data_IF_307993141631
#
_entry.id   IF_307993141631
#
_cell.length_a   1.000
_cell.length_b   1.000
_cell.length_c   1.000
_cell.angle_alpha   90.00
_cell.angle_beta   90.00
_cell.angle_gamma   90.00
#
_symmetry.space_group_name_H-M   'P 1'
#
loop_
_entity.id
_entity.type
_entity.pdbx_description
1 polymer ?
#
# COMPACT_ATOMS: atom_id res chain seq x y z
N UNK A 1 6.58 -22.11 6.08
CA UNK A 1 7.98 -22.28 5.34
C UNK A 1 8.06 -21.14 4.46
N UNK A 2 6.99 -21.27 3.74
CA UNK A 2 7.23 -19.90 2.44
C UNK A 2 7.57 -18.68 2.79
N UNK A 3 6.71 -18.05 3.46
CA UNK A 3 6.91 -16.64 4.74
C UNK A 3 8.33 -17.05 5.21
N UNK A 4 9.09 -17.74 5.60
CA UNK A 4 10.14 -17.43 6.36
C UNK A 4 11.35 -17.67 5.55
N UNK A 5 11.02 -17.84 4.44
CA UNK A 5 12.12 -17.73 3.30
C UNK A 5 12.45 -16.64 2.87
N UNK A 6 10.73 -16.10 2.24
CA UNK A 6 10.52 -15.05 1.85
C UNK A 6 11.40 -13.80 2.66
N UNK A 7 11.01 -14.03 3.83
CA UNK A 7 11.67 -12.59 4.53
C UNK A 7 13.07 -13.06 4.75
N UNK A 8 13.55 -14.29 4.68
CA UNK A 8 15.24 -14.26 4.74
C UNK A 8 15.79 -13.96 3.33
N UNK A 9 15.29 -14.17 2.78
CA UNK A 9 15.44 -13.64 0.96
C UNK A 9 15.79 -11.79 1.06
N UNK A 10 14.67 -11.46 2.09
CA UNK A 10 14.32 -10.16 1.70
C UNK A 10 15.45 -9.26 2.49
N UNK A 11 15.83 -9.86 3.67
CA UNK A 11 16.70 -9.62 4.67
C UNK A 11 17.98 -9.50 3.81
N UNK A 12 18.79 -10.79 3.49
CA UNK A 12 20.08 -11.14 2.91
C UNK A 12 19.78 -9.70 1.37
N UNK A 13 18.95 -9.80 0.70
CA UNK A 13 19.12 -8.60 -0.23
C UNK A 13 18.99 -7.01 0.47
N UNK A 14 18.48 -6.92 1.24
CA UNK A 14 18.81 -5.41 2.14
C UNK A 14 20.31 -4.91 2.58
N UNK A 15 20.52 -6.50 3.21
CA UNK A 15 21.69 -6.35 3.89
C UNK A 15 22.88 -6.25 3.36
N UNK A 16 22.76 -7.02 1.63
CA UNK A 16 23.77 -7.08 0.95
C UNK A 16 23.89 -5.37 0.10
N UNK A 17 22.70 -4.58 0.19
CA UNK A 17 22.42 -3.67 -0.84
C UNK A 17 22.56 -3.14 -2.31
N UNK A 18 21.97 -4.84 -2.66
CA UNK A 18 22.34 -5.06 -4.29
C UNK A 18 21.08 -5.16 -4.69
N UNK A 19 19.87 -4.81 -4.10
CA UNK A 19 18.65 -4.45 -4.97
C UNK A 19 18.64 -4.10 -6.13
N UNK A 20 19.26 -3.17 -6.26
CA UNK A 20 19.29 -1.98 -7.50
C UNK A 20 19.11 -3.04 -8.86
N UNK A 21 19.21 -4.24 -8.79
CA UNK A 21 18.70 -5.43 -10.17
C UNK A 21 17.33 -5.06 -10.23
N UNK A 22 16.82 -5.63 -8.76
CA UNK A 22 15.41 -6.10 -8.75
C UNK A 22 14.62 -4.67 -8.81
N UNK A 23 14.91 -3.72 -8.32
CA UNK A 23 14.53 -1.98 -8.57
C UNK A 23 13.95 -2.15 -9.93
N UNK A 24 15.05 -2.60 -11.16
CA UNK A 24 15.06 -2.25 -12.16
C UNK A 24 14.08 -2.88 -12.92
N UNK A 25 14.31 -4.33 -12.68
CA UNK A 25 13.01 -5.21 -13.21
C UNK A 25 11.90 -5.49 -12.44
N UNK A 26 11.49 -5.06 -10.98
CA UNK A 26 9.84 -4.20 -11.03
C UNK A 26 9.73 -3.34 -11.52
N UNK A 27 10.56 -2.24 -12.28
CA UNK A 27 10.09 -0.89 -13.08
C UNK A 27 9.14 -1.47 -14.58
N UNK A 28 10.12 -2.27 -15.22
CA UNK A 28 10.03 -3.35 -16.64
C UNK A 28 8.39 -4.74 -16.01
N UNK A 29 8.30 -5.05 -15.04
CA UNK A 29 7.35 -5.78 -14.81
C UNK A 29 5.89 -4.61 -14.59
N UNK A 30 6.19 -3.85 -13.90
CA UNK A 30 4.74 -3.23 -13.57
C UNK A 30 4.65 -2.35 -15.09
N UNK A 31 5.33 -2.38 -15.73
CA UNK A 31 4.87 -1.42 -16.96
C UNK A 31 4.10 -2.60 -17.62
N UNK A 32 4.81 -4.03 -18.00
CA UNK A 32 3.68 -4.84 -18.62
C UNK A 32 2.71 -5.70 -17.48
N UNK A 33 2.60 -5.42 -16.47
CA UNK A 33 1.63 -5.85 -15.59
C UNK A 33 0.52 -5.16 -16.23
N UNK A 34 0.52 -3.58 -16.20
CA UNK A 34 0.01 -2.43 -16.50
C UNK A 34 -0.87 -2.66 -17.72
N UNK A 35 0.30 -2.53 -18.90
CA UNK A 35 -0.34 -3.13 -19.97
C UNK A 35 -1.02 -3.97 -20.25
N UNK A 36 -0.77 -5.29 -19.68
CA UNK A 36 -1.66 -6.68 -19.46
C UNK A 36 -3.12 -6.78 -18.90
N UNK A 37 -2.82 -5.55 -17.69
CA UNK A 37 -4.63 -5.29 -17.06
C UNK A 37 -5.24 -4.06 -18.28
N UNK A 38 -4.53 -3.37 -18.74
CA UNK A 38 -5.04 -2.85 -19.87
C UNK A 38 -5.92 -3.75 -20.97
N UNK A 39 -5.19 -4.35 -21.45
CA UNK A 39 -5.41 -4.60 -22.42
C UNK A 39 -6.86 -5.79 -22.17
N UNK A 40 -6.45 -7.00 -20.74
CA UNK A 40 -7.58 -7.35 -20.04
C UNK A 40 -8.77 -6.53 -20.00
N UNK A 41 -8.71 -5.43 -19.35
CA UNK A 41 -10.28 -4.52 -19.43
C UNK A 41 -10.60 -4.24 -20.89
N UNK A 42 -9.97 -3.96 -22.04
CA UNK A 42 -10.53 -3.48 -23.06
C UNK A 42 -11.27 -5.10 -23.66
N UNK A 43 -10.91 -6.00 -23.50
CA UNK A 43 -11.62 -7.26 -23.85
C UNK A 43 -12.94 -7.52 -22.92
N UNK A 44 -13.62 -7.07 -21.68
CA UNK A 44 -14.16 -7.32 -21.28
C UNK A 44 -15.04 -6.10 -21.34
N UNK A 45 -14.90 -4.96 -22.20
CA UNK A 45 -15.57 -3.83 -22.01
C UNK A 45 -17.23 -3.78 -22.20
N UNK A 46 -16.78 -4.50 -23.34
CA UNK A 46 -18.28 -4.93 -23.75
C UNK A 46 -19.04 -6.05 -23.18
N UNK A 47 -18.60 -6.76 -22.39
CA UNK A 47 -19.31 -7.19 -20.86
C UNK A 47 -20.27 -6.49 -19.86
N UNK A 48 -19.64 -5.08 -19.48
CA UNK A 48 -20.00 -4.41 -18.46
C UNK A 48 -21.21 -3.51 -19.42
N UNK A 49 -22.22 -3.33 -18.27
CA UNK A 49 -23.27 -1.97 -17.98
C UNK A 49 -22.96 -1.19 -17.90
N UNK A 50 -23.21 -0.08 -18.92
CA UNK A 50 -23.25 1.30 -19.04
C UNK A 50 -24.48 2.19 -18.91
N UNK A 51 -25.58 1.55 -18.46
CA UNK A 51 -26.57 1.80 -17.76
C UNK A 51 -26.34 2.51 -16.73
N UNK A 52 -27.62 3.95 -16.36
CA UNK A 52 -27.37 4.66 -15.35
C UNK A 52 -27.84 4.00 -13.97
N UNK A 53 -28.38 3.02 -14.34
CA UNK A 53 -29.18 1.80 -13.48
C UNK A 53 -27.51 0.95 -12.42
N UNK A 54 -26.96 1.00 -13.94
CA UNK A 54 -25.28 0.13 -12.67
C UNK A 54 -24.56 1.10 -11.99
N UNK A 55 -24.69 2.56 -12.28
CA UNK A 55 -24.22 3.32 -11.15
C UNK A 55 -25.02 3.64 -9.64
N UNK A 56 -26.01 3.28 -9.50
CA UNK A 56 -26.98 3.28 -8.55
C UNK A 56 -26.23 3.03 -7.62
N UNK A 57 -26.02 4.17 -6.16
CA UNK A 57 -25.75 3.75 -4.69
C UNK A 57 -26.29 3.07 -4.39
N UNK A 58 -25.08 1.45 -3.81
CA UNK A 58 -25.95 0.39 -3.07
C UNK A 58 -26.37 0.69 -1.87
N UNK A 59 -27.49 -0.14 -1.56
CA UNK A 59 -27.86 0.17 0.15
C UNK A 59 -27.02 0.22 0.83
N UNK A 60 -27.27 1.69 1.95
CA UNK A 60 -26.52 1.57 2.92
C UNK A 60 -26.48 0.90 3.84
N UNK A 61 -26.76 -0.21 3.90
CA UNK A 61 -26.79 -1.14 5.03
C UNK A 61 -25.57 -1.39 6.08
N UNK A 62 -25.47 -1.95 7.51
CA UNK A 62 -24.47 -1.82 8.07
C UNK A 62 -23.29 -2.82 7.55
N UNK A 63 -23.36 -4.22 6.79
CA UNK A 63 -22.06 -4.54 6.17
C UNK A 63 -21.69 -3.37 4.91
N UNK A 64 -22.38 -2.98 4.25
CA UNK A 64 -21.82 -2.28 3.34
C UNK A 64 -21.27 -1.27 3.44
N UNK A 65 -21.69 -0.46 4.47
CA UNK A 65 -20.88 0.64 5.10
C UNK A 65 -19.41 0.33 5.70
N UNK A 66 -19.82 -1.12 6.34
CA UNK A 66 -18.30 -1.19 6.92
C UNK A 66 -17.46 -1.73 5.86
N UNK A 67 -17.66 -2.46 4.69
CA UNK A 67 -17.24 -2.73 4.18
C UNK A 67 -16.49 -1.27 2.79
N UNK A 68 -17.16 0.05 2.86
CA UNK A 68 -16.72 1.22 2.09
C UNK A 68 -15.99 1.84 3.35
N UNK A 69 -16.09 1.96 4.49
CA UNK A 69 -15.02 2.24 5.10
C UNK A 69 -13.68 1.28 5.82
N UNK A 70 -13.80 0.38 5.55
CA UNK A 70 -12.91 -0.69 5.41
C UNK A 70 -11.90 -0.57 4.02
N UNK A 71 -12.58 0.29 2.82
CA UNK A 71 -12.09 0.10 1.17
C UNK A 71 -11.21 1.61 1.93
N UNK A 72 -12.03 2.44 2.05
CA UNK A 72 -11.67 3.80 2.08
C UNK A 72 -10.02 3.86 3.09
N UNK A 73 -10.27 3.01 3.67
CA UNK A 73 -8.71 3.26 4.90
C UNK A 73 -7.68 2.76 4.03
N UNK A 74 -7.77 2.25 3.12
CA UNK A 74 -6.63 1.18 2.19
C UNK A 74 -6.39 2.07 1.20
N UNK A 75 -7.28 2.86 0.50
CA UNK A 75 -7.12 3.90 -0.74
C UNK A 75 -5.59 4.84 -0.65
N UNK A 76 -5.37 5.10 -1.81
CA UNK A 76 -4.10 3.80 -2.44
C UNK A 76 -2.95 3.80 -1.90
N UNK A 77 -2.80 4.59 -1.01
CA UNK A 77 -1.41 4.26 -0.04
C UNK A 77 -2.08 4.47 1.43
N UNK A 78 -1.22 4.16 2.73
CA UNK A 78 -1.70 3.64 3.80
C UNK A 78 -1.05 4.91 4.30
N UNK A 79 -1.35 6.18 5.20
CA UNK A 79 -0.92 7.31 5.70
C UNK A 79 0.44 7.63 6.46
N UNK A 80 1.09 6.02 6.79
CA UNK A 80 2.73 5.69 6.91
C UNK A 80 3.19 6.12 5.98
N UNK A 81 2.81 5.54 4.67
CA UNK A 81 3.41 5.97 3.01
C UNK A 81 4.09 7.15 2.87
N UNK A 82 3.75 8.34 3.17
CA UNK A 82 4.32 9.33 3.48
C UNK A 82 5.74 9.83 4.39
N UNK A 83 5.50 9.23 5.74
CA UNK A 83 7.05 9.15 6.54
C UNK A 83 7.88 8.14 5.74
N UNK A 84 7.82 7.48 4.96
CA UNK A 84 8.63 6.31 4.13
C UNK A 84 8.93 7.11 2.76
N UNK A 85 8.57 7.52 2.58
CA UNK A 85 8.86 8.26 0.97
C UNK A 85 9.66 9.35 1.56
N UNK A 86 9.88 10.22 2.66
CA UNK A 86 10.46 11.03 3.13
C UNK A 86 11.67 10.74 3.39
N UNK A 87 11.76 9.32 4.23
CA UNK A 87 12.94 8.90 5.00
C UNK A 87 14.00 8.05 3.05
N UNK A 88 13.31 7.88 2.25
CA UNK A 88 13.71 7.43 1.41
C UNK A 88 14.01 8.47 0.08
N UNK A 89 13.41 9.33 -0.41
CA UNK A 89 13.71 11.08 -0.88
C UNK A 89 15.31 11.39 0.06
N UNK A 90 15.07 11.87 1.05
CA UNK A 90 16.60 11.69 2.03
C UNK A 90 17.81 11.23 1.59
N UNK A 91 17.46 9.67 1.78
CA UNK A 91 18.39 8.30 1.51
C UNK A 91 18.88 8.92 0.05
N UNK A 92 18.38 8.81 -0.93
CA UNK A 92 18.42 9.25 -2.05
C UNK A 92 19.18 10.34 -1.92
N UNK A 93 18.77 11.51 -1.43
CA UNK A 93 19.74 12.69 -1.40
C UNK A 93 21.24 12.74 -1.23
N UNK A 94 21.49 11.74 -0.65
CA UNK A 94 22.65 11.17 -0.04
C UNK A 94 23.16 10.41 -0.63
N UNK A 95 22.64 9.56 -1.33
CA UNK A 95 23.80 8.59 -1.82
C UNK A 95 24.02 9.16 -3.35
N UNK A 96 22.68 10.03 -4.02
CA UNK A 96 23.63 10.73 -5.34
C UNK A 96 23.87 11.67 -5.15
N UNK A 97 24.15 12.35 -3.75
CA UNK A 97 24.84 14.00 -3.61
C UNK A 97 23.75 14.51 -3.94
N UNK A 98 22.74 15.21 -4.44
CA UNK A 98 21.73 16.07 -5.02
C UNK A 98 20.34 15.53 -4.32
N UNK A 99 19.83 16.57 -4.28
CA UNK A 99 18.36 16.76 -3.94
C UNK A 99 17.59 17.06 -5.30
N UNK A 100 16.51 15.98 -5.26
CA UNK A 100 15.61 16.23 -6.48
C UNK A 100 15.10 17.44 -6.01
N UNK A 101 14.56 18.33 -7.30
CA UNK A 101 13.58 19.23 -7.19
C UNK A 101 12.10 19.06 -6.93
N UNK A 102 11.54 20.23 -6.39
CA UNK A 102 9.74 19.30 -6.21
C UNK A 102 8.93 19.55 -7.50
N UNK A 103 9.50 19.87 -8.62
CA UNK A 103 8.88 19.42 -9.58
C UNK A 103 9.10 17.79 -10.01
N UNK A 104 10.64 17.33 -10.13
CA UNK A 104 10.55 16.11 -10.29
C UNK A 104 10.26 15.31 -8.82
N UNK A 105 10.02 15.86 -7.88
CA UNK A 105 9.51 14.82 -7.30
C UNK A 105 7.99 14.85 -7.11
N UNK A 106 7.53 15.78 -7.45
CA UNK A 106 5.79 15.56 -7.63
C UNK A 106 5.49 15.46 -8.88
N UNK A 107 6.32 15.27 -9.73
CA UNK A 107 6.12 14.38 -10.99
C UNK A 107 6.20 12.77 -10.97
N UNK A 108 7.47 12.44 -10.38
CA UNK A 108 7.27 11.15 -9.57
C UNK A 108 6.21 10.51 -9.00
N UNK A 109 5.89 11.24 -8.18
CA UNK A 109 4.46 10.61 -7.33
C UNK A 109 3.14 10.90 -8.26
N UNK A 110 3.24 11.53 -8.69
CA UNK A 110 1.98 12.01 -9.69
C UNK A 110 1.77 10.87 -10.54
N UNK A 111 2.70 10.03 -11.40
CA UNK A 111 3.10 9.31 -12.44
C UNK A 111 2.65 7.72 -11.65
N UNK A 112 2.86 7.91 -10.56
CA UNK A 112 2.81 6.67 -9.83
C UNK A 112 1.63 6.88 -9.07
N UNK A 113 1.27 7.48 -8.72
CA UNK A 113 -0.03 7.88 -8.12
C UNK A 113 -1.40 7.97 -9.32
N UNK A 114 -1.71 8.31 -10.32
CA UNK A 114 -2.33 8.47 -11.38
C UNK A 114 -2.45 6.65 -12.09
N UNK A 115 -1.25 6.14 -12.32
CA UNK A 115 -1.37 5.09 -13.02
C UNK A 115 -1.91 3.52 -11.71
N UNK A 116 -1.57 3.83 -10.23
CA UNK A 116 -2.61 3.37 -9.34
C UNK A 116 -3.64 3.56 -9.23
N UNK A 117 -4.50 4.77 -9.62
CA UNK A 117 -6.25 5.24 -10.14
C UNK A 117 -6.44 4.23 -11.12
N UNK A 118 -6.17 4.10 -12.29
CA UNK A 118 -6.68 3.78 -13.28
C UNK A 118 -6.22 2.28 -13.19
N UNK A 119 -5.21 1.71 -12.85
CA UNK A 119 -5.54 0.03 -12.48
C UNK A 119 -6.46 0.00 -11.38
N UNK A 120 -6.75 0.57 -10.37
CA UNK A 120 -7.44 0.26 -9.40
C UNK A 120 -9.25 0.15 -9.80
N UNK A 121 -9.25 0.96 -11.17
CA UNK A 121 -10.76 1.00 -11.99
C UNK A 121 -10.59 -0.01 -12.16
N UNK A 122 -9.87 -0.40 -13.31
CA UNK A 122 -9.62 -1.55 -14.44
C UNK A 122 -9.80 -2.51 -13.53
N UNK A 123 -9.22 -2.85 -12.22
CA UNK A 123 -9.44 -3.88 -11.10
C UNK A 123 -11.02 -4.21 -11.08
N UNK A 124 -11.58 -3.03 -10.73
CA UNK A 124 -12.94 -2.87 -10.35
C UNK A 124 -14.03 -3.33 -11.61
N UNK A 125 -13.45 -3.39 -12.87
CA UNK A 125 -14.11 -3.30 -13.98
C UNK A 125 -14.12 -4.74 -14.12
N UNK A 126 -13.24 -5.31 -14.03
CA UNK A 126 -12.51 -6.72 -14.30
C UNK A 126 -13.18 -7.79 -13.15
N UNK A 127 -13.42 -7.46 -12.00
CA UNK A 127 -14.16 -7.85 -11.02
C UNK A 127 -15.79 -8.03 -11.76
N UNK A 128 -16.03 -6.63 -11.90
CA UNK A 128 -17.53 -6.73 -12.36
C UNK A 128 -17.66 -7.74 -13.72
N UNK A 129 -16.88 -7.75 -14.57
CA UNK A 129 -17.33 -8.39 -15.25
C UNK A 129 -16.96 -10.20 -15.35
N UNK A 130 -16.14 -10.33 -14.38
CA UNK A 130 -15.51 -11.96 -14.27
C UNK A 130 -16.59 -12.54 -13.02
N UNK A 131 -16.15 -11.65 -12.22
CA UNK A 131 -16.51 -12.33 -10.86
C UNK A 131 -18.16 -11.70 -10.49
N UNK A 132 -18.80 -10.58 -10.48
CA UNK A 132 -20.28 -10.26 -10.30
C UNK A 132 -21.08 -11.24 -10.64
N UNK A 133 -21.94 -11.99 -9.90
CA UNK A 133 -22.81 -12.40 -10.79
C UNK A 133 -22.44 -13.76 -11.05
N UNK A 134 -21.12 -14.41 -11.12
CA UNK A 134 -20.93 -15.63 -11.99
C UNK A 134 -20.75 -16.63 -10.80
N UNK A 135 -21.64 -16.72 -9.94
CA UNK A 135 -21.90 -17.87 -8.97
C UNK A 135 -20.63 -18.34 -8.42
N UNK A 136 -19.05 -17.34 -8.45
CA UNK A 136 -17.72 -18.29 -8.12
C UNK A 136 -17.77 -17.51 -7.12
N UNK A 137 -17.28 -18.75 -5.71
CA UNK A 137 -17.23 -17.85 -4.46
C UNK A 137 -15.63 -18.06 -4.27
N UNK A 138 -15.15 -16.99 -3.95
CA UNK A 138 -13.61 -16.30 -3.62
C UNK A 138 -13.19 -17.20 -2.47
N UNK A 139 -12.06 -18.17 -2.53
CA UNK A 139 -11.73 -18.98 -1.57
C UNK A 139 -11.27 -18.33 -0.61
N UNK A 140 -11.70 -18.74 0.57
CA UNK A 140 -11.36 -17.83 2.02
C UNK A 140 -10.00 -17.80 2.26
N UNK A 141 -9.31 -18.96 1.99
CA UNK A 141 -7.32 -18.88 2.24
C UNK A 141 -6.82 -18.23 1.02
N UNK A 142 -5.88 -17.80 1.51
CA UNK A 142 -4.93 -16.27 0.99
C UNK A 142 -4.54 -17.09 -0.75
N UNK A 143 -3.72 -19.03 -0.29
CA UNK A 143 -3.23 -19.52 -2.19
C UNK A 143 -4.44 -19.48 -2.87
N UNK A 144 -5.46 -19.92 -2.37
CA UNK A 144 -7.04 -19.76 -2.94
C UNK A 144 -7.44 -18.34 -3.25
N UNK A 145 -7.56 -17.15 -3.00
CA UNK A 145 -7.78 -16.29 -3.50
C UNK A 145 -6.37 -15.55 -4.22
N UNK A 146 -5.19 -15.81 -4.17
CA UNK A 146 -4.13 -15.17 -4.78
C UNK A 146 -4.65 -16.08 -6.46
N UNK A 147 -4.65 -17.53 -6.41
CA UNK A 147 -5.10 -18.43 -7.56
C UNK A 147 -6.66 -17.80 -8.32
N UNK A 148 -7.48 -17.76 -7.68
CA UNK A 148 -8.88 -16.59 -8.23
C UNK A 148 -8.46 -15.70 -8.74
N UNK A 149 -7.49 -14.66 -8.42
CA UNK A 149 -7.60 -13.82 -9.58
C UNK A 149 -6.37 -13.82 -10.56
N UNK A 150 -5.30 -14.62 -10.42
CA UNK A 150 -4.80 -15.27 -11.90
C UNK A 150 -6.00 -16.22 -12.56
N UNK A 151 -7.02 -16.58 -12.10
CA UNK A 151 -7.80 -17.51 -13.02
C UNK A 151 -9.21 -16.21 -13.79
N UNK A 152 -8.94 -14.97 -13.02
CA UNK A 152 -9.90 -14.15 -13.55
C UNK A 152 -9.07 -13.45 -14.81
N UNK A 153 -7.41 -13.40 -15.14
CA UNK A 153 -6.82 -13.33 -16.19
C UNK A 153 -6.66 -14.56 -17.33
N UNK A 154 -6.49 -15.29 -16.63
CA UNK A 154 -6.71 -16.44 -17.64
C UNK A 154 -8.08 -17.04 -18.27
N UNK A 155 -8.75 -16.15 -17.73
CA UNK A 155 -10.40 -16.51 -18.40
C UNK A 155 -10.53 -15.28 -19.57
N UNK A 156 -9.86 -14.37 -19.38
CA UNK A 156 -10.39 -13.37 -20.49
C UNK A 156 -8.60 -13.09 -21.70
N UNK A 157 -7.74 -13.51 -21.57
CA UNK A 157 -6.70 -13.84 -22.45
C UNK A 157 -6.11 -14.98 -22.79
N UNK A 158 -6.45 -15.93 -21.86
CA UNK A 158 -6.02 -17.41 -22.42
C UNK A 158 -5.10 -17.92 -21.16
N UNK A 159 -4.88 -19.16 -21.29
CA UNK A 159 -4.05 -20.22 -20.20
C UNK A 159 -2.21 -19.18 -19.85
N UNK A 160 -1.73 -18.92 -21.47
CA UNK A 160 -0.41 -18.34 -21.21
C UNK A 160 -0.27 -16.95 -20.34
N UNK A 161 -1.22 -16.59 -20.20
CA UNK A 161 -1.46 -15.53 -19.01
C UNK A 161 -0.84 -15.91 -17.75
N UNK A 162 -1.39 -16.96 -17.17
CA UNK A 162 -0.87 -17.84 -15.81
C UNK A 162 0.30 -17.38 -15.73
N UNK A 163 1.40 -17.85 -16.59
CA UNK A 163 2.76 -17.94 -15.93
C UNK A 163 3.23 -16.09 -15.84
N UNK A 164 2.98 -15.72 -16.64
CA UNK A 164 2.98 -13.92 -16.53
C UNK A 164 2.10 -13.50 -15.59
N UNK A 165 1.32 -13.37 -15.10
CA UNK A 165 0.95 -13.12 -13.85
C UNK A 165 0.78 -13.09 -12.82
N UNK A 166 1.53 -14.38 -12.51
CA UNK A 166 2.18 -15.52 -11.55
C UNK A 166 3.43 -14.76 -11.23
N UNK A 167 4.39 -15.07 -12.68
CA UNK A 167 5.86 -14.39 -12.28
C UNK A 167 5.37 -12.55 -11.90
N UNK A 168 4.40 -11.88 -12.34
CA UNK A 168 4.40 -10.41 -11.78
C UNK A 168 3.87 -10.29 -10.57
N UNK A 169 2.85 -11.01 -10.49
CA UNK A 169 2.32 -11.22 -8.53
C UNK A 169 3.81 -11.51 -7.78
N UNK A 170 4.17 -12.85 -7.78
CA UNK A 170 5.07 -12.63 -7.03
C UNK A 170 6.70 -11.73 -6.79
N UNK A 171 6.70 -11.38 -8.16
CA UNK A 171 7.71 -9.80 -8.15
C UNK A 171 7.22 -8.74 -7.22
N UNK A 172 5.93 -8.28 -7.49
CA UNK A 172 5.32 -7.18 -6.68
C UNK A 172 5.01 -7.09 -5.67
N UNK A 173 4.84 -8.58 -5.02
CA UNK A 173 4.72 -9.29 -3.83
C UNK A 173 6.18 -9.03 -2.99
N UNK A 174 7.27 -9.68 -3.64
CA UNK A 174 8.45 -9.35 -3.40
C UNK A 174 8.94 -7.97 -2.94
N UNK A 175 8.63 -7.33 -3.85
CA UNK A 175 8.69 -5.89 -3.89
C UNK A 175 8.27 -5.09 -3.16
N UNK A 176 7.18 -4.98 -2.30
CA UNK A 176 6.55 -4.80 -1.60
C UNK A 176 7.14 -4.88 -0.09
N UNK A 177 7.28 -6.63 -0.28
CA UNK A 177 8.02 -7.22 0.97
C UNK A 177 9.72 -6.40 1.54
N UNK A 178 10.29 -5.92 0.33
CA UNK A 178 11.53 -5.23 0.00
C UNK A 178 11.56 -3.84 0.85
N UNK A 179 10.20 -3.12 0.29
CA UNK A 179 10.29 -1.76 0.29
C UNK A 179 9.57 -1.24 1.94
N UNK A 180 9.04 -2.06 2.16
CA UNK A 180 8.17 -1.89 3.65
C UNK A 180 8.91 -2.49 4.72
N UNK A 181 9.79 -3.91 4.73
CA UNK A 181 10.80 -3.91 5.14
C UNK A 181 12.21 -2.82 5.28
N UNK A 182 12.19 -2.41 4.54
CA UNK A 182 13.30 -1.23 4.61
C UNK A 182 12.72 0.10 5.20
N UNK A 183 11.66 0.66 5.04
CA UNK A 183 11.13 1.96 4.75
C UNK A 183 10.84 1.67 6.97
N UNK A 184 10.57 0.52 7.15
CA UNK A 184 10.19 0.54 8.97
C UNK A 184 11.61 0.54 9.34
N UNK A 185 12.59 -0.69 8.61
CA UNK A 185 13.86 -0.22 9.38
C UNK A 185 14.55 1.38 9.29
N UNK A 186 14.60 1.90 8.59
CA UNK A 186 14.42 3.26 8.15
C UNK A 186 13.94 4.18 9.47
N UNK A 187 12.83 3.87 9.23
CA UNK A 187 11.87 4.68 10.32
C UNK A 187 12.24 4.07 11.63
N UNK A 188 12.30 3.02 11.79
CA UNK A 188 12.78 2.76 13.39
C UNK A 188 14.54 3.07 13.69
N UNK A 189 15.32 3.23 12.83
CA UNK A 189 16.35 4.11 13.25
C UNK A 189 16.41 5.82 12.77
N UNK A 190 15.31 5.91 12.37
CA UNK A 190 15.47 8.06 12.69
C UNK A 190 14.68 7.94 14.09
N UNK A 191 13.49 7.25 14.42
CA UNK A 191 13.39 6.86 15.81
C UNK A 191 14.65 6.79 16.72
N UNK A 192 15.33 6.01 16.43
CA UNK A 192 16.50 5.49 17.71
C UNK A 192 17.65 7.17 17.55
N UNK A 193 17.50 7.52 16.59
CA UNK A 193 18.81 8.76 16.10
C UNK A 193 17.78 10.05 17.26
N UNK A 194 16.65 10.13 17.17
CA UNK A 194 16.20 11.33 17.94
C UNK A 194 16.30 10.53 19.73
N UNK A 195 15.61 9.58 19.75
CA UNK A 195 15.44 9.28 21.00
C UNK A 195 16.76 8.77 22.16
N UNK A 196 18.03 8.68 21.21
CA UNK A 196 19.14 7.68 22.05
C UNK A 196 20.39 8.79 21.21
N UNK A 197 20.50 10.19 20.86
CA UNK A 197 21.66 10.64 19.94
C UNK A 197 23.11 10.74 20.32
N UNK A 198 23.13 10.06 21.03
CA UNK A 198 24.64 9.75 21.57
C UNK A 198 25.08 8.21 20.75
N UNK A 199 24.00 7.74 20.54
CA UNK A 199 24.45 6.26 19.18
C UNK A 199 24.63 6.58 17.84
N UNK A 200 25.74 6.10 17.49
CA UNK A 200 25.82 5.94 15.81
C UNK A 200 24.77 5.15 15.13
N UNK A 201 23.27 5.36 15.05
CA UNK A 201 22.52 4.78 14.68
C UNK A 201 22.41 4.96 12.97
N UNK A 202 23.52 5.61 12.38
CA UNK A 202 23.21 5.67 11.15
C UNK A 202 24.67 4.16 10.51
N UNK A 203 25.22 3.99 11.01
CA UNK A 203 25.96 2.68 11.24
C UNK A 203 25.20 1.40 10.20
N UNK A 204 25.71 0.70 9.55
CA UNK A 204 25.20 -0.89 8.72
C UNK A 204 25.08 -1.49 10.24
N UNK A 205 25.52 -1.56 11.03
CA UNK A 205 25.12 -2.84 12.20
C UNK A 205 23.94 -2.03 12.97
N UNK A 206 23.35 -1.26 13.08
CA UNK A 206 22.36 -0.42 13.77
C UNK A 206 21.20 -1.10 12.26
N UNK A 207 21.34 -1.06 11.52
CA UNK A 207 20.35 -1.32 10.59
C UNK A 207 20.35 -2.95 10.30
N UNK A 208 21.17 -3.73 10.26
CA UNK A 208 21.26 -4.68 10.17
C UNK A 208 20.78 -5.15 11.72
N UNK A 209 21.05 -5.11 12.88
CA UNK A 209 19.68 -5.63 13.68
C UNK A 209 18.83 -5.11 13.92
N UNK A 210 18.06 -3.76 13.63
CA UNK A 210 16.63 -3.39 13.70
C UNK A 210 15.98 -4.47 12.20
N UNK A 211 16.87 -4.31 11.28
CA UNK A 211 16.25 -5.07 10.07
C UNK A 211 15.77 -6.97 10.49
N UNK A 212 16.62 -7.59 11.54
CA UNK A 212 16.42 -9.04 12.12
C UNK A 212 15.59 -8.90 12.88
N UNK A 213 15.53 -7.79 14.15
CA UNK A 213 14.31 -7.93 14.42
C UNK A 213 13.08 -7.87 14.12
N UNK A 214 13.16 -6.45 13.17
CA UNK A 214 11.37 -6.57 12.32
C UNK A 214 11.09 -7.57 11.55
N UNK A 215 12.33 -8.54 11.08
CA UNK A 215 11.93 -9.83 10.22
C UNK A 215 11.47 -10.37 11.41
N UNK A 216 12.47 -10.67 12.37
CA UNK A 216 11.77 -11.67 13.40
C UNK A 216 10.38 -11.32 14.57
N UNK A 217 10.21 -10.32 14.00
CA UNK A 217 8.70 -9.55 15.11
C UNK A 217 7.72 -9.86 13.97
N UNK A 218 7.78 -9.75 12.81
CA UNK A 218 6.97 -10.17 11.63
C UNK A 218 6.32 -11.27 11.80
N UNK A 219 7.31 -12.62 11.33
CA UNK A 219 7.57 -13.56 11.45
C UNK A 219 6.51 -14.07 12.47
N UNK A 220 6.99 -13.25 13.93
CA UNK A 220 5.90 -14.02 14.91
C UNK A 220 4.62 -13.67 14.97
N UNK A 221 4.20 -12.29 14.42
CA UNK A 221 2.92 -11.67 13.84
C UNK A 221 2.05 -12.86 13.04
N UNK A 222 3.05 -13.01 12.08
CA UNK A 222 2.72 -13.62 10.74
C UNK A 222 1.83 -15.31 11.46
N UNK A 223 3.01 -15.97 12.42
CA UNK A 223 2.52 -17.23 12.63
C UNK A 223 1.52 -17.33 13.71
N UNK A 224 1.48 -16.04 14.69
CA UNK A 224 0.54 -16.38 15.87
C UNK A 224 -0.99 -15.41 15.50
N UNK A 225 -1.00 -14.65 14.87
CA UNK A 225 -2.61 -13.54 14.10
C UNK A 225 -2.84 -13.71 12.71
N UNK A 226 -1.98 -14.46 11.91
CA UNK A 226 -2.37 -14.87 10.42
C UNK A 226 -3.34 -16.17 10.12
N UNK A 227 -4.06 -17.10 11.53
CA UNK A 227 -4.51 -18.10 11.59
C UNK A 227 -5.69 -17.42 10.36
N UNK A 228 -6.15 -16.76 10.41
CA UNK A 228 -7.26 -16.39 9.17
C UNK A 228 -7.20 -15.11 8.77
N UNK A 229 -7.17 -15.12 7.61
CA UNK A 229 -6.88 -13.83 6.30
C UNK A 229 -7.81 -12.88 7.32
N UNK A 230 -8.96 -12.88 7.10
CA UNK A 230 -10.22 -12.42 7.92
C UNK A 230 -10.01 -11.61 8.74
N UNK A 231 -9.31 -12.70 10.06
CA UNK A 231 -9.29 -11.77 11.69
C UNK A 231 -8.17 -10.53 11.07
N UNK A 232 -6.73 -11.11 10.53
CA UNK A 232 -5.94 -10.39 10.17
C UNK A 232 -6.09 -9.22 9.31
N UNK A 233 -6.83 -8.98 8.60
CA UNK A 233 -7.48 -7.75 7.55
C UNK A 233 -8.46 -7.21 8.35
N UNK A 234 -9.23 -7.67 9.22
CA UNK A 234 -10.06 -6.51 10.17
C UNK A 234 -9.15 -6.08 11.14
N UNK A 235 -8.65 -6.61 11.75
CA UNK A 235 -7.55 -6.33 12.87
C UNK A 235 -6.54 -5.26 12.16
N UNK A 236 -5.84 -5.29 11.08
CA UNK A 236 -4.89 -4.26 10.65
C UNK A 236 -5.95 -3.41 9.94
N UNK A 237 -7.26 -3.34 9.54
CA UNK A 237 -7.74 -2.08 9.44
C UNK A 237 -8.26 -1.30 10.70
N UNK A 238 -8.53 -1.76 11.53
CA UNK A 238 -8.63 -0.70 12.82
C UNK A 238 -7.35 -0.29 13.59
N UNK A 239 -6.17 -0.60 13.48
CA UNK A 239 -5.12 0.06 13.41
C UNK A 239 -4.68 1.03 12.34
N UNK A 240 -5.09 0.81 11.12
CA UNK A 240 -4.59 2.10 9.91
C UNK A 240 -5.72 2.76 10.31
N UNK A 241 -7.02 2.98 10.90
CA UNK A 241 -8.25 3.52 10.83
C UNK A 241 -8.03 4.43 11.96
N UNK A 242 -7.34 3.94 13.04
CA UNK A 242 -7.50 4.68 14.67
C UNK A 242 -5.89 5.59 14.11
N UNK A 243 -4.80 5.19 13.54
CA UNK A 243 -3.61 5.59 13.56
C UNK A 243 -3.68 6.70 12.72
N UNK A 244 -3.76 6.79 11.38
CA UNK A 244 -4.03 7.56 9.72
C UNK A 244 -4.42 8.84 10.64
N UNK A 245 -5.43 9.23 11.22
CA UNK A 245 -5.87 10.66 11.32
C UNK A 245 -4.62 11.32 11.85
N UNK A 246 -3.97 10.58 13.05
CA UNK A 246 -2.97 11.26 13.77
C UNK A 246 -1.78 11.55 12.93
N UNK A 247 -1.45 10.68 12.28
CA UNK A 247 -0.18 10.47 11.13
C UNK A 247 -0.48 11.85 10.15
N UNK A 248 -1.70 11.82 9.59
CA UNK A 248 -2.46 13.11 9.12
C UNK A 248 -2.36 14.19 9.53
N UNK A 249 -2.59 14.39 11.15
CA UNK A 249 -2.48 15.68 11.77
C UNK A 249 -0.79 16.39 11.42
N UNK A 250 0.17 15.06 12.28
CA UNK A 250 1.32 15.24 12.10
C UNK A 250 2.07 15.50 11.08
N UNK A 251 1.67 15.05 9.98
CA UNK A 251 2.60 15.57 8.78
C UNK A 251 1.77 16.92 8.34
N UNK A 252 1.23 17.27 8.93
CA UNK A 252 0.00 18.77 8.19
C UNK A 252 0.90 19.58 9.32
N UNK A 253 1.27 19.52 10.92
CA UNK A 253 2.33 19.99 11.57
C UNK A 253 3.14 20.32 11.21
N UNK A 254 3.74 19.37 10.76
CA UNK A 254 5.54 19.25 10.69
C UNK A 254 5.91 20.10 9.01
N UNK A 255 4.85 20.11 7.71
CA UNK A 255 4.46 20.95 6.66
C UNK A 255 4.62 22.47 7.20
N UNK A 256 4.13 22.52 8.15
CA UNK A 256 3.34 24.34 8.35
C UNK A 256 4.34 24.44 9.41
N UNK A 257 5.32 23.80 10.11
CA UNK A 257 5.77 24.11 11.48
C UNK A 257 7.05 25.50 11.01
N UNK A 258 7.30 26.15 12.04
CA UNK A 258 8.63 27.46 11.77
C UNK A 258 9.82 26.78 11.35
N UNK A 259 10.05 25.62 11.21
CA UNK A 259 11.02 25.12 10.20
C UNK A 259 11.31 24.82 9.31
N UNK A 260 9.91 24.91 8.69
CA UNK A 260 9.95 25.01 7.15
C UNK A 260 9.82 26.33 6.77
N UNK A 261 10.75 26.79 5.90
CA UNK A 261 10.29 28.13 4.96
C UNK A 261 9.48 28.61 4.12
N UNK A 262 8.80 29.59 4.50
CA UNK A 262 7.11 29.97 4.20
C UNK A 262 7.18 29.97 3.04
N UNK A 263 8.07 30.22 2.26
CA UNK A 263 8.08 30.04 0.54
C UNK A 263 8.07 28.23 0.04
N UNK A 264 8.51 27.52 0.85
CA UNK A 264 8.35 25.75 0.54
C UNK A 264 7.04 25.64 0.97
N UNK A 265 6.60 25.99 2.06
CA UNK A 265 5.24 25.37 2.72
C UNK A 265 4.27 25.41 1.56
N UNK A 266 3.49 24.91 1.14
CA UNK A 266 2.08 24.32 0.38
C UNK A 266 1.54 25.49 0.34
N UNK A 267 0.61 25.81 -0.46
CA UNK A 267 -0.47 26.77 -0.89
C UNK A 267 -1.47 27.20 -0.13
N UNK A 268 -2.67 27.72 0.38
CA UNK A 268 -3.33 28.04 1.15
C UNK A 268 -4.85 27.06 0.34
N UNK A 269 -4.47 26.38 -0.82
CA UNK A 269 -5.77 25.46 -1.16
C UNK A 269 -5.25 24.10 -0.55
N UNK A 270 -4.41 23.82 -0.38
CA UNK A 270 -3.40 22.93 0.04
C UNK A 270 -3.83 22.21 1.84
N UNK A 271 -3.63 23.52 1.94
CA UNK A 271 -3.51 23.92 3.58
C UNK A 271 -5.30 23.41 4.14
N UNK A 272 -5.97 24.48 3.21
CA UNK A 272 -7.31 23.97 3.00
C UNK A 272 -8.05 22.45 3.17
N UNK A 273 -7.70 22.05 1.80
CA UNK A 273 -7.71 20.54 1.33
C UNK A 273 -7.26 19.38 2.74
N UNK A 274 -6.07 19.72 3.51
CA UNK A 274 -5.41 19.13 4.34
C UNK A 274 -6.17 18.65 5.75
N UNK A 275 -6.63 20.15 6.42
CA UNK A 275 -7.69 20.26 7.08
C UNK A 275 -8.95 19.61 7.04
N UNK A 276 -9.53 19.73 5.60
CA UNK A 276 -10.47 19.12 5.21
C UNK A 276 -10.44 17.75 5.78
N UNK A 277 -9.16 17.06 4.90
CA UNK A 277 -9.00 15.88 4.99
C UNK A 277 -8.84 15.26 6.65
N UNK A 278 -8.04 15.66 7.22
CA UNK A 278 -7.67 14.96 8.12
C UNK A 278 -9.08 15.37 9.42
N UNK A 279 -9.75 16.21 9.05
CA UNK A 279 -11.23 16.67 9.64
C UNK A 279 -12.28 15.17 9.39
N UNK A 280 -12.13 14.84 8.35
CA UNK A 280 -12.90 13.62 7.37
C UNK A 280 -12.57 12.27 8.02
N UNK A 281 -11.03 12.05 7.98
CA UNK A 281 -10.66 11.14 8.51
C UNK A 281 -11.15 11.00 10.28
N UNK A 282 -10.79 11.82 10.95
CA UNK A 282 -11.11 11.81 12.26
C UNK A 282 -13.25 11.26 12.37
N UNK A 283 -13.88 11.94 11.67
CA UNK A 283 -15.10 12.10 11.48
C UNK A 283 -15.33 10.30 11.61
N UNK A 284 -14.62 9.57 10.08
CA UNK A 284 -14.52 8.31 9.58
C UNK A 284 -14.30 7.38 11.19
N UNK A 285 -13.42 7.49 11.44
CA UNK A 285 -12.38 7.18 12.75
C UNK A 285 -13.99 7.07 13.74
N UNK A 286 -14.16 7.99 14.30
CA UNK A 286 -15.62 7.68 15.04
C UNK A 286 -16.62 7.08 14.71
N UNK A 287 -17.29 7.41 13.18
CA UNK A 287 -18.28 6.49 12.89
C UNK A 287 -17.56 4.78 12.48
N UNK A 288 -16.57 4.81 12.43
CA UNK A 288 -16.08 3.44 12.60
C UNK A 288 -16.31 3.08 13.57
N UNK A 289 -15.42 3.40 15.09
CA UNK A 289 -15.54 2.88 16.33
C UNK A 289 -17.09 2.71 16.51
N UNK A 290 -17.99 3.83 16.12
CA UNK A 290 -19.23 3.74 17.13
C UNK A 290 -19.91 2.69 16.23
N UNK A 291 -19.73 2.04 14.92
CA UNK A 291 -20.23 0.82 14.57
C UNK A 291 -19.85 -0.26 15.05
N UNK A 292 -18.50 -0.44 15.11
CA UNK A 292 -17.73 -1.46 15.93
C UNK A 292 -18.02 -1.94 17.25
N UNK A 293 -18.50 -0.86 18.36
CA UNK A 293 -18.35 -0.98 19.21
C UNK A 293 -20.17 -1.47 19.57
N UNK A 294 -20.66 -0.75 19.12
CA UNK A 294 -22.63 -0.87 19.44
C UNK A 294 -23.42 -1.66 18.59
N UNK A 295 -22.75 -1.82 17.42
CA UNK A 295 -23.44 -2.47 16.59
C UNK A 295 -23.01 -3.84 15.64
N UNK A 296 -21.54 -3.80 15.82
CA UNK A 296 -21.26 -5.24 15.35
C UNK A 296 -20.67 -6.18 16.60
N UNK A 297 -21.51 -5.70 17.88
CA UNK A 297 -21.22 -6.60 19.01
C UNK A 297 -22.06 -7.79 18.77
#
# INVERSE_FOLDING_TARGET
MGVFILLVLVAAMLMTGHYKVLEKSIKVIVVFFTLLTTVCMLMVVDRLDWSVSAFALPPLDVPTILFIVALVGFMPSPTDASILQSLWTVARAESEGRRASKEESRFDFNVGYITSCILAVFFLFLGTAVLFESGVEMPADNAGFARGLLEVYTSVIGDWSYYVMAITALCVMLSTALTVTDGMTRMALAIGSESLPEQDWHSDRYYNVVLIVLCLAALLVIQTLLQSFARFMDMTSVIVFFIGPFLALLNHRAIFSDEIPKDKQPGRIIRIWSIVSIVSLFLLMVVYCYYRLFVSG
#
